data_IF_475773710296
#
_entry.id   IF_475773710296
#
_cell.length_a   1.000
_cell.length_b   1.000
_cell.length_c   1.000
_cell.angle_alpha   90.00
_cell.angle_beta   90.00
_cell.angle_gamma   90.00
#
_symmetry.space_group_name_H-M   'P 1'
#
loop_
_entity.id
_entity.type
_entity.pdbx_description
1 polymer ?
#
# COMPACT_ATOMS: atom_id res chain seq x y z
N UNK A 1 2.00 1.45 -31.04
CA UNK A 1 3.42 0.81 -30.68
C UNK A 1 4.22 1.70 -30.22
N UNK A 2 4.59 3.04 -31.19
CA UNK A 2 5.66 3.85 -30.67
C UNK A 2 5.21 4.71 -29.19
N UNK A 3 4.29 5.11 -29.36
CA UNK A 3 3.65 6.20 -28.34
C UNK A 3 4.02 5.20 -26.98
N UNK A 4 3.66 3.67 -26.84
CA UNK A 4 3.99 2.74 -25.43
C UNK A 4 5.29 2.52 -25.20
N UNK A 5 5.97 2.52 -26.73
CA UNK A 5 7.37 2.39 -26.00
C UNK A 5 8.21 3.41 -25.53
N UNK A 6 7.88 4.80 -25.64
CA UNK A 6 8.13 5.79 -24.66
C UNK A 6 7.63 6.37 -23.49
N UNK A 7 6.51 5.34 -23.23
CA UNK A 7 6.11 4.70 -21.33
C UNK A 7 6.81 4.57 -20.43
N UNK A 8 8.31 3.48 -21.00
CA UNK A 8 9.13 3.28 -20.24
C UNK A 8 9.73 4.24 -19.62
N UNK A 9 9.88 5.56 -20.10
CA UNK A 9 10.37 7.10 -19.45
C UNK A 9 9.16 7.66 -18.95
N UNK A 10 7.96 6.91 -18.68
CA UNK A 10 6.36 7.71 -17.88
C UNK A 10 6.13 6.16 -17.43
N UNK A 11 6.41 5.64 -16.32
CA UNK A 11 6.49 4.21 -16.02
C UNK A 11 4.86 4.78 -15.24
N UNK A 12 4.67 5.77 -14.41
CA UNK A 12 3.25 6.27 -13.82
C UNK A 12 2.22 6.30 -14.42
N UNK A 13 2.60 6.93 -15.84
CA UNK A 13 1.33 6.58 -16.95
C UNK A 13 0.92 5.32 -16.84
N UNK A 14 1.88 4.25 -17.08
CA UNK A 14 1.52 2.84 -17.37
C UNK A 14 1.09 2.39 -16.07
N UNK A 15 1.45 2.75 -14.93
CA UNK A 15 0.96 2.04 -13.95
C UNK A 15 -0.20 2.40 -13.42
N UNK A 16 -0.57 4.05 -13.71
CA UNK A 16 -1.74 4.61 -12.92
C UNK A 16 -3.06 5.27 -14.58
N UNK A 17 -2.51 5.36 -15.57
CA UNK A 17 -3.10 5.42 -16.42
C UNK A 17 -3.27 6.59 -16.97
N UNK A 18 -3.85 7.52 -18.15
CA UNK A 18 -4.36 8.26 -18.86
C UNK A 18 -5.29 8.24 -19.67
N UNK A 19 -6.40 9.35 -19.05
CA UNK A 19 -7.31 9.97 -19.77
C UNK A 19 -6.95 11.42 -20.27
N UNK A 20 -7.15 11.39 -22.32
CA UNK A 20 -7.06 12.96 -22.57
C UNK A 20 -8.59 12.64 -23.45
N UNK A 21 -9.39 14.12 -23.57
CA UNK A 21 -10.69 14.11 -24.24
C UNK A 21 -9.89 14.89 -25.43
N UNK A 22 -9.24 15.23 -25.65
CA UNK A 22 -8.73 16.35 -27.48
C UNK A 22 -7.95 15.85 -27.77
N UNK A 23 -7.66 16.44 -29.21
CA UNK A 23 -6.51 16.05 -30.09
C UNK A 23 -6.09 14.33 -30.32
N UNK A 24 -4.88 14.40 -30.84
CA UNK A 24 -4.75 12.90 -31.23
C UNK A 24 -4.36 12.19 -30.34
N UNK A 25 -4.21 12.66 -28.83
CA UNK A 25 -4.47 11.61 -27.40
C UNK A 25 -5.71 10.97 -27.17
N UNK A 26 -6.84 12.00 -27.54
CA UNK A 26 -7.67 11.45 -27.31
C UNK A 26 -8.41 9.81 -28.10
N UNK A 27 -7.35 9.65 -28.61
CA UNK A 27 -7.70 8.52 -29.45
C UNK A 27 -6.12 7.18 -29.36
N UNK A 28 -4.93 7.91 -29.55
CA UNK A 28 -3.92 7.10 -29.20
C UNK A 28 -3.22 7.24 -27.95
N UNK A 29 -3.55 8.11 -26.78
CA UNK A 29 -2.97 8.35 -25.98
C UNK A 29 -3.57 7.81 -24.62
N UNK A 30 -5.00 7.44 -24.53
CA UNK A 30 -5.53 6.28 -23.55
C UNK A 30 -4.96 5.09 -23.04
N UNK A 31 -4.32 5.18 -22.06
CA UNK A 31 -3.49 4.18 -21.35
C UNK A 31 -4.54 3.98 -20.06
N UNK A 32 -5.19 2.53 -20.20
CA UNK A 32 -5.55 1.91 -19.10
C UNK A 32 -4.59 1.63 -17.97
N UNK A 33 -4.84 2.09 -16.47
CA UNK A 33 -3.83 1.72 -15.40
C UNK A 33 -3.28 0.14 -15.18
N UNK A 34 -2.27 -0.13 -15.07
CA UNK A 34 -1.99 -1.58 -14.26
C UNK A 34 -1.91 -1.75 -13.73
N UNK A 35 -1.68 -0.62 -12.28
CA UNK A 35 -2.08 -0.65 -11.33
C UNK A 35 -3.05 -0.34 -10.81
N UNK A 36 -4.07 -0.84 -9.85
CA UNK A 36 -4.65 -0.55 -8.38
C UNK A 36 -4.86 -0.57 -7.26
N UNK A 37 -4.92 1.11 -6.78
CA UNK A 37 -4.44 1.18 -5.51
C UNK A 37 -6.30 1.19 -4.92
N UNK A 38 -5.82 0.94 -3.52
CA UNK A 38 -6.92 1.15 -2.64
C UNK A 38 -6.71 2.36 -1.81
N UNK A 39 -7.67 2.98 -1.57
CA UNK A 39 -7.52 3.94 0.16
C UNK A 39 -7.33 3.33 1.17
N UNK A 40 -6.35 3.68 1.60
CA UNK A 40 -6.03 2.71 3.44
C UNK A 40 -7.04 3.34 4.29
N UNK A 41 -7.42 2.44 5.20
CA UNK A 41 -8.26 2.24 6.30
C UNK A 41 -7.59 1.93 7.18
N UNK A 42 -7.71 2.57 8.83
CA UNK A 42 -7.46 1.86 9.83
C UNK A 42 -8.48 0.51 10.04
N UNK A 43 -7.49 -0.49 10.43
CA UNK A 43 -8.10 -2.00 10.79
C UNK A 43 -9.35 -1.96 12.22
N UNK A 44 -9.35 -0.61 12.44
CA UNK A 44 -9.85 -0.29 14.20
C UNK A 44 -10.54 1.05 14.27
N UNK A 45 -11.82 1.20 14.88
CA UNK A 45 -12.53 2.58 14.99
C UNK A 45 -11.14 3.62 16.08
N UNK A 46 -11.20 4.56 15.30
CA UNK A 46 -10.43 5.97 15.61
C UNK A 46 -11.66 6.66 16.10
N UNK A 47 -10.92 7.20 17.51
CA UNK A 47 -11.23 8.55 17.88
C UNK A 47 -10.44 9.17 17.70
N UNK A 48 -10.90 10.37 17.06
CA UNK A 48 -9.69 11.23 16.37
C UNK A 48 -9.58 12.34 18.06
N UNK A 49 -8.21 12.72 18.11
CA UNK A 49 -7.91 14.06 19.08
C UNK A 49 -8.06 15.25 18.31
N UNK A 50 -8.38 16.50 19.11
CA UNK A 50 -8.11 17.74 18.66
C UNK A 50 -7.46 18.60 19.73
N UNK A 51 -6.34 19.34 18.79
CA UNK A 51 -4.69 19.96 19.29
C UNK A 51 -5.43 21.11 19.19
N UNK A 52 -5.38 22.07 20.30
CA UNK A 52 -5.65 23.57 20.66
C UNK A 52 -4.74 24.20 20.34
N UNK A 53 -4.37 25.27 19.59
CA UNK A 53 -3.04 25.96 19.44
C UNK A 53 -3.24 27.34 19.50
N UNK A 54 -2.05 27.97 19.86
CA UNK A 54 -2.10 29.68 19.51
C UNK A 54 -0.68 30.48 19.09
N UNK A 55 -1.19 31.36 18.48
CA UNK A 55 0.26 32.25 17.69
C UNK A 55 0.57 33.05 18.21
N UNK A 56 1.62 33.20 19.18
CA UNK A 56 1.96 34.41 20.59
C UNK A 56 2.72 35.30 19.26
N UNK A 57 1.80 36.76 19.65
CA UNK A 57 2.51 37.76 19.32
C UNK A 57 3.84 38.56 19.79
N UNK A 58 5.04 38.82 19.36
CA UNK A 58 6.16 38.43 19.97
C UNK A 58 6.37 40.41 20.44
N UNK A 59 5.40 40.82 19.90
CA UNK A 59 5.29 42.33 20.25
C UNK A 59 4.75 42.82 20.94
N UNK A 60 3.53 42.30 21.71
CA UNK A 60 2.38 42.32 22.73
C UNK A 60 2.53 41.45 24.15
N UNK A 61 2.26 42.11 25.36
CA UNK A 61 2.14 41.07 26.49
C UNK A 61 0.96 40.07 26.23
N UNK A 62 1.03 38.92 26.87
CA UNK A 62 0.66 37.95 26.85
C UNK A 62 -1.16 38.21 27.44
N UNK A 63 -2.37 37.95 26.76
CA UNK A 63 -3.22 37.87 27.09
C UNK A 63 -4.38 37.36 26.50
N UNK A 64 -5.81 37.36 26.37
CA UNK A 64 -6.67 36.91 25.85
C UNK A 64 -6.50 36.65 24.04
N UNK A 65 -6.40 35.07 23.68
CA UNK A 65 -5.82 34.95 22.30
C UNK A 65 -6.75 33.76 21.46
N UNK A 66 -6.95 34.16 20.27
CA UNK A 66 -7.83 33.40 19.35
C UNK A 66 -7.01 31.79 19.45
N UNK A 67 -7.90 30.89 19.93
CA UNK A 67 -7.70 29.21 19.93
C UNK A 67 -7.95 28.78 18.30
N UNK A 68 -7.30 28.49 17.83
CA UNK A 68 -7.22 27.43 16.47
C UNK A 68 -7.42 26.20 17.07
N UNK A 69 -7.80 25.21 15.72
CA UNK A 69 -7.95 23.75 16.45
C UNK A 69 -7.55 22.68 15.23
N UNK A 70 -6.89 21.46 15.59
CA UNK A 70 -6.60 20.62 14.22
C UNK A 70 -6.78 19.22 14.85
N UNK A 71 -7.44 18.79 14.24
CA UNK A 71 -8.30 17.41 14.45
C UNK A 71 -6.59 16.71 13.91
N UNK A 72 -6.57 15.53 14.74
CA UNK A 72 -5.47 14.57 14.51
C UNK A 72 -5.57 13.11 15.36
N UNK A 73 -4.78 12.01 14.79
CA UNK A 73 -5.31 10.75 15.40
C UNK A 73 -4.24 9.80 14.88
N UNK A 74 -4.21 8.65 15.73
CA UNK A 74 -3.12 7.50 15.27
C UNK A 74 -3.85 6.43 14.84
N UNK A 75 -3.27 5.65 14.25
CA UNK A 75 -4.13 4.23 13.95
C UNK A 75 -3.14 3.08 13.09
N UNK A 76 -3.47 2.48 13.12
CA UNK A 76 -2.72 1.33 12.21
C UNK A 76 -3.65 0.94 10.72
N UNK A 77 -2.60 1.51 9.94
CA UNK A 77 -3.26 1.47 8.22
C UNK A 77 -2.73 0.00 7.87
N UNK A 78 -4.47 -0.44 7.33
CA UNK A 78 -4.37 -1.39 6.16
C UNK A 78 -4.15 -0.54 4.84
N UNK A 79 -3.05 -0.82 3.95
CA UNK A 79 -2.87 -0.55 2.16
C UNK A 79 -2.94 -1.85 1.31
N UNK A 80 -3.48 -1.72 0.41
CA UNK A 80 -3.76 -2.57 -0.67
C UNK A 80 -3.34 -2.17 -1.89
N UNK A 81 -2.89 -2.30 -3.09
CA UNK A 81 -2.66 -2.36 -3.88
C UNK A 81 -2.27 -3.78 -5.20
N UNK A 82 -2.75 -4.05 -6.37
CA UNK A 82 -2.47 -5.35 -6.92
C UNK A 82 -1.79 -4.73 -8.34
N UNK A 83 -0.70 -5.05 -9.10
CA UNK A 83 -0.71 -4.81 -9.98
C UNK A 83 -0.96 -5.98 -11.33
N UNK A 84 -1.73 -5.61 -12.54
CA UNK A 84 -1.65 -7.03 -13.67
C UNK A 84 -0.84 -6.26 -14.51
N UNK A 85 0.14 -7.64 -14.13
CA UNK A 85 1.47 -7.57 -15.29
C UNK A 85 0.98 -8.12 -16.43
N UNK A 86 0.52 -8.49 -17.04
CA UNK A 86 0.08 -8.21 -18.43
C UNK A 86 -0.23 -6.89 -19.18
N UNK A 87 -1.29 -6.00 -18.67
CA UNK A 87 -1.21 -4.73 -18.94
C UNK A 87 -0.52 -4.27 -18.78
N UNK A 88 0.83 -4.56 -17.71
CA UNK A 88 1.74 -3.41 -17.40
C UNK A 88 2.76 -3.55 -18.52
N UNK A 89 2.74 -4.90 -19.04
CA UNK A 89 3.45 -5.09 -20.19
C UNK A 89 3.18 -4.77 -21.53
N UNK A 90 1.99 -4.73 -21.72
CA UNK A 90 1.28 -3.95 -23.10
C UNK A 90 1.36 -2.20 -22.74
N UNK A 91 1.52 -2.05 -21.65
CA UNK A 91 0.96 -0.48 -21.46
C UNK A 91 3.27 0.22 -21.96
N UNK A 92 4.01 -0.96 -21.84
CA UNK A 92 5.50 -0.92 -21.81
C UNK A 92 5.81 -1.02 -23.38
N UNK A 93 4.88 -1.53 -24.10
CA UNK A 93 5.22 -1.77 -25.45
C UNK A 93 5.35 -2.96 -25.56
N UNK A 94 5.11 -4.24 -24.68
CA UNK A 94 5.35 -5.39 -24.75
C UNK A 94 6.60 -6.34 -24.03
N UNK A 95 7.45 -5.21 -22.99
CA UNK A 95 7.91 -5.32 -22.18
C UNK A 95 8.30 -6.94 -21.58
N UNK A 96 9.39 -7.44 -21.35
CA UNK A 96 8.97 -8.81 -20.46
C UNK A 96 8.53 -9.04 -19.08
N UNK A 97 7.91 -10.33 -18.48
CA UNK A 97 7.45 -10.36 -17.29
C UNK A 97 8.56 -9.89 -16.26
N UNK A 98 10.01 -10.02 -16.23
CA UNK A 98 10.96 -9.86 -15.81
C UNK A 98 10.97 -7.98 -15.38
N UNK A 99 10.63 -7.77 -16.96
CA UNK A 99 10.99 -5.71 -16.08
C UNK A 99 9.40 -5.83 -15.70
N UNK A 100 8.58 -5.96 -15.76
CA UNK A 100 7.33 -6.05 -15.07
C UNK A 100 7.45 -5.96 -13.52
N UNK A 101 8.23 -7.45 -13.08
CA UNK A 101 8.10 -7.87 -11.98
C UNK A 101 9.29 -7.03 -10.92
N UNK A 102 10.01 -6.23 -12.02
CA UNK A 102 11.34 -5.23 -11.07
C UNK A 102 10.17 -4.34 -11.12
N UNK A 103 9.90 -3.54 -11.88
CA UNK A 103 8.88 -2.48 -11.42
C UNK A 103 7.65 -2.35 -10.67
N UNK A 104 6.99 -3.64 -10.16
CA UNK A 104 6.25 -4.63 -9.25
C UNK A 104 7.26 -4.47 -7.63
N UNK A 105 8.44 -5.00 -7.80
CA UNK A 105 9.14 -4.61 -6.45
C UNK A 105 9.44 -3.21 -6.22
N UNK A 106 9.49 -2.20 -7.23
CA UNK A 106 9.89 -1.18 -6.83
C UNK A 106 8.89 -0.51 -6.06
N UNK A 107 7.15 -0.47 -6.47
CA UNK A 107 5.75 -0.61 -5.86
C UNK A 107 5.70 -1.51 -4.79
N UNK A 108 6.39 -2.12 -4.38
CA UNK A 108 6.26 -3.47 -3.01
C UNK A 108 7.44 -2.09 -2.08
N UNK A 109 8.15 -1.67 -2.61
CA UNK A 109 9.11 -0.93 -1.58
C UNK A 109 8.47 0.17 -1.08
N UNK A 110 8.45 0.82 -2.18
CA UNK A 110 7.15 2.24 -1.78
C UNK A 110 6.10 2.24 -1.17
N UNK A 111 5.08 0.72 -1.82
CA UNK A 111 4.06 0.81 -0.57
C UNK A 111 4.19 0.69 0.70
N UNK A 112 5.14 0.04 0.69
CA UNK A 112 5.88 0.03 2.65
C UNK A 112 6.38 0.82 3.39
N UNK A 113 6.88 1.96 2.45
CA UNK A 113 7.83 2.80 3.15
C UNK A 113 7.49 4.29 2.76
N UNK A 114 6.45 4.55 1.72
CA UNK A 114 6.63 5.86 1.38
C UNK A 114 5.27 6.28 2.49
N UNK A 115 5.33 7.66 3.10
CA UNK A 115 4.14 8.37 3.48
C UNK A 115 3.82 9.37 3.12
N UNK A 116 3.04 9.49 2.99
CA UNK A 116 2.20 11.06 2.19
C UNK A 116 2.80 12.29 2.91
N UNK A 117 3.06 13.56 2.24
CA UNK A 117 4.21 14.63 3.54
C UNK A 117 3.22 15.24 3.92
N UNK A 118 1.82 15.36 3.87
CA UNK A 118 1.03 15.95 4.79
C UNK A 118 1.54 16.20 6.23
N UNK A 119 1.31 17.46 6.77
CA UNK A 119 1.50 17.21 8.13
C UNK A 119 2.64 17.38 8.68
N UNK A 120 3.92 16.53 8.19
CA UNK A 120 5.02 15.82 8.39
C UNK A 120 5.90 16.51 9.23
N UNK A 121 5.77 18.06 9.17
CA UNK A 121 6.29 18.97 9.54
C UNK A 121 6.53 19.77 11.04
N UNK A 122 4.99 18.82 11.07
CA UNK A 122 4.60 19.29 12.77
C UNK A 122 3.52 18.34 13.46
N UNK A 123 3.87 17.12 12.56
CA UNK A 123 3.67 15.88 13.14
C UNK A 123 4.85 14.35 13.03
N UNK A 124 5.55 14.91 12.06
CA UNK A 124 6.61 13.75 11.66
C UNK A 124 6.26 12.17 12.16
N UNK A 125 5.07 11.92 11.32
CA UNK A 125 4.63 10.03 11.65
C UNK A 125 5.52 9.71 10.58
N UNK A 126 6.99 9.49 10.58
CA UNK A 126 7.75 8.55 9.32
C UNK A 126 7.74 7.67 9.43
N UNK A 127 7.05 6.61 9.99
CA UNK A 127 6.99 5.23 9.95
C UNK A 127 6.90 4.07 9.16
N UNK A 128 7.74 3.60 8.80
CA UNK A 128 7.85 2.28 8.33
C UNK A 128 6.74 1.16 8.51
N UNK A 129 6.24 0.61 7.32
CA UNK A 129 5.46 -0.35 7.72
C UNK A 129 5.82 -1.65 8.65
N UNK A 130 5.11 -2.48 9.56
CA UNK A 130 5.60 -3.55 10.44
C UNK A 130 5.48 -4.92 9.75
N UNK A 131 4.65 -4.80 8.71
CA UNK A 131 4.07 -6.02 7.94
C UNK A 131 4.12 -5.85 6.36
N UNK A 132 4.59 -6.39 5.57
CA UNK A 132 4.17 -6.57 4.31
C UNK A 132 4.24 -8.09 3.29
N UNK A 133 2.97 -7.98 2.83
CA UNK A 133 2.85 -9.32 1.76
C UNK A 133 2.27 -9.34 0.58
N UNK A 134 3.01 -10.12 0.20
CA UNK A 134 2.36 -10.01 -1.44
C UNK A 134 2.25 -11.77 -1.75
N UNK A 135 1.17 -11.85 -2.52
CA UNK A 135 0.90 -12.93 -3.45
C UNK A 135 0.15 -12.68 -4.58
N UNK A 136 0.91 -14.00 -5.54
CA UNK A 136 0.49 -13.60 -7.01
C UNK A 136 -1.34 -14.71 -6.64
N UNK A 137 -1.95 -14.15 -8.02
CA UNK A 137 -2.99 -14.71 -7.93
C UNK A 137 -3.59 -14.10 -9.48
N UNK A 138 -4.69 -15.32 -10.10
CA UNK A 138 -5.10 -15.66 -11.40
C UNK A 138 -6.21 -14.05 -11.21
N UNK A 139 -6.68 -13.39 -10.03
CA UNK A 139 -8.08 -12.79 -9.53
C UNK A 139 -6.98 -11.53 -8.24
N UNK A 140 -7.41 -10.44 -8.49
CA UNK A 140 -7.14 -9.91 -7.77
C UNK A 140 -8.36 -9.77 -6.07
N UNK A 141 -7.66 -9.67 -5.20
CA UNK A 141 -8.55 -10.00 -3.92
C UNK A 141 -7.69 -9.03 -2.44
N UNK A 142 -8.33 -8.26 -2.33
CA UNK A 142 -7.97 -7.55 -1.13
C UNK A 142 -8.58 -8.00 -0.13
N UNK A 143 -7.79 -7.96 1.33
CA UNK A 143 -7.92 -8.46 2.77
C UNK A 143 -8.63 -7.57 3.51
N UNK A 144 -9.11 -6.44 2.87
CA UNK A 144 -9.72 -5.65 4.24
C UNK A 144 -10.73 -5.91 4.71
N UNK A 145 -11.46 -7.32 4.37
CA UNK A 145 -12.64 -7.58 5.09
C UNK A 145 -12.16 -8.21 6.67
N UNK A 146 -11.01 -8.96 6.74
CA UNK A 146 -9.91 -9.34 7.73
C UNK A 146 -10.47 -8.16 8.69
N UNK A 147 -10.56 -6.97 8.31
CA UNK A 147 -11.13 -5.61 9.56
C UNK A 147 -12.29 -4.99 9.45
N UNK A 148 -13.02 -5.87 8.64
CA UNK A 148 -14.32 -5.59 8.43
C UNK A 148 -15.34 -5.63 10.22
N UNK A 149 -15.13 -6.64 10.81
CA UNK A 149 -15.18 -6.48 12.24
C UNK A 149 -14.11 -5.58 12.81
N UNK A 150 -14.39 -4.68 13.10
CA UNK A 150 -13.13 -3.08 13.47
C UNK A 150 -12.66 -4.23 14.94
N UNK A 151 -10.95 -4.18 14.40
CA UNK A 151 -10.33 -4.92 15.44
C UNK A 151 -10.14 -3.99 16.76
N UNK A 152 -9.94 -4.46 17.64
CA UNK A 152 -10.49 -4.51 19.48
C UNK A 152 -9.02 -4.21 19.79
N UNK A 153 -8.24 -3.43 20.55
CA UNK A 153 -6.95 -3.05 21.08
C UNK A 153 -7.03 -4.38 22.19
N UNK A 154 -5.71 -4.84 22.03
CA UNK A 154 -5.12 -5.50 23.55
C UNK A 154 -3.51 -5.62 23.24
N UNK A 155 -2.98 -4.88 23.97
CA UNK A 155 -1.64 -3.75 24.22
C UNK A 155 -1.27 -3.43 22.70
N UNK A 156 -2.22 -2.57 22.28
CA UNK A 156 -2.28 -2.10 21.39
C UNK A 156 -3.20 -2.55 20.14
N UNK A 157 -2.78 -1.66 18.71
CA UNK A 157 -3.72 -2.56 17.54
C UNK A 157 -2.89 -2.89 16.42
N UNK A 158 -1.83 -3.26 16.71
CA UNK A 158 -0.81 -3.53 15.41
C UNK A 158 -0.97 -4.83 15.57
N UNK A 159 -0.70 -5.94 16.65
CA UNK A 159 -0.47 -7.71 17.27
C UNK A 159 -1.56 -8.16 16.51
N UNK A 160 -2.99 -7.28 17.24
CA UNK A 160 -4.48 -7.86 16.88
C UNK A 160 -4.18 -7.71 15.41
N UNK A 161 -3.79 -6.47 14.81
CA UNK A 161 -4.44 -6.69 13.18
C UNK A 161 -3.75 -7.65 12.51
N UNK A 162 -2.36 -7.71 12.96
CA UNK A 162 -1.60 -8.47 12.20
C UNK A 162 -2.23 -10.00 12.29
N UNK A 163 -2.70 -10.31 13.36
CA UNK A 163 -2.77 -11.83 13.56
C UNK A 163 -4.63 -11.79 13.04
N UNK A 164 -5.23 -10.99 13.12
CA UNK A 164 -6.49 -11.01 12.04
C UNK A 164 -6.62 -11.16 10.70
N UNK A 165 -5.24 -10.35 10.18
CA UNK A 165 -5.20 -10.68 8.44
C UNK A 165 -4.73 -11.93 8.42
N UNK A 166 -3.74 -12.70 9.46
CA UNK A 166 -2.94 -14.04 9.14
C UNK A 166 -4.38 -15.20 9.10
N UNK A 167 -5.22 -15.19 9.98
CA UNK A 167 -6.13 -15.76 10.37
C UNK A 167 -7.74 -15.50 9.10
N UNK A 168 -7.41 -14.09 8.50
CA UNK A 168 -8.60 -13.97 7.25
C UNK A 168 -8.03 -14.86 6.16
N UNK A 169 -6.58 -14.20 5.86
CA UNK A 169 -6.09 -15.23 4.92
C UNK A 169 -6.04 -16.66 4.44
N UNK A 170 -6.20 -17.35 6.24
CA UNK A 170 -5.95 -18.73 6.15
C UNK A 170 -7.64 -19.21 6.02
N UNK A 171 -8.68 -18.28 6.36
CA UNK A 171 -9.79 -18.65 5.97
C UNK A 171 -9.91 -18.12 4.03
N UNK A 172 -9.82 -17.49 4.26
CA UNK A 172 -10.28 -17.29 2.40
C UNK A 172 -9.09 -18.00 1.37
N UNK A 173 -7.98 -18.59 1.58
CA UNK A 173 -7.16 -19.24 0.58
C UNK A 173 -7.09 -20.51 0.73
N UNK A 174 -7.64 -21.47 1.79
CA UNK A 174 -8.44 -22.62 2.08
C UNK A 174 -9.86 -22.12 1.45
N UNK A 175 -10.77 -21.45 1.50
CA UNK A 175 -11.53 -21.42 1.15
C UNK A 175 -12.35 -21.22 -0.39
N UNK A 176 -11.25 -20.63 -1.02
CA UNK A 176 -11.09 -20.32 -2.24
C UNK A 176 -10.51 -21.35 -3.03
N UNK A 177 -9.27 -21.88 -2.37
CA UNK A 177 -8.20 -22.34 -2.85
C UNK A 177 -7.04 -21.59 -3.95
N UNK A 178 -6.69 -20.51 -2.77
CA UNK A 178 -5.76 -19.36 -3.19
C UNK A 178 -4.36 -20.48 -3.10
N UNK A 179 -3.53 -20.69 -4.31
CA UNK A 179 -2.61 -21.93 -4.74
C UNK A 179 -1.56 -20.96 -4.94
N UNK A 180 -1.60 -19.60 -5.42
CA UNK A 180 -0.20 -19.08 -5.78
C UNK A 180 0.60 -18.85 -5.02
N UNK A 181 1.29 -18.55 -5.13
CA UNK A 181 2.74 -18.13 -4.46
C UNK A 181 3.16 -17.16 -3.61
N UNK A 182 3.17 -17.31 -2.54
CA UNK A 182 3.18 -15.96 -1.03
C UNK A 182 4.21 -16.24 -0.29
N UNK A 183 4.10 -14.61 0.07
CA UNK A 183 4.95 -14.41 0.94
C UNK A 183 5.24 -13.38 1.92
N UNK A 184 5.44 -13.11 3.28
CA UNK A 184 5.09 -12.73 3.82
C UNK A 184 6.86 -11.87 4.62
N UNK A 185 6.69 -10.55 5.03
CA UNK A 185 7.73 -10.01 5.83
C UNK A 185 6.99 -9.52 6.96
N UNK A 186 6.93 -9.43 8.14
CA UNK A 186 6.71 -8.61 9.60
C UNK A 186 8.17 -8.89 10.65
N UNK A 187 7.94 -7.19 11.22
CA UNK A 187 8.95 -7.55 12.24
C UNK A 187 8.35 -7.67 13.60
N UNK A 188 6.82 -7.98 13.72
CA UNK A 188 6.28 -8.70 15.11
C UNK A 188 6.83 -9.71 14.88
N UNK A 189 6.81 -10.49 15.96
CA UNK A 189 6.43 -12.23 16.19
C UNK A 189 5.26 -12.50 16.46
N UNK A 190 4.53 -12.84 15.30
CA UNK A 190 2.82 -13.13 15.63
C UNK A 190 2.82 -14.11 15.11
N UNK A 191 1.61 -14.96 16.00
CA UNK A 191 0.96 -16.30 15.73
C UNK A 191 1.35 -16.59 13.90
N UNK A 192 2.34 -17.61 13.64
CA UNK A 192 2.45 -17.33 11.99
C UNK A 192 1.13 -17.99 11.78
N UNK A 193 1.12 -17.20 10.03
CA UNK A 193 0.19 -17.41 9.43
C UNK A 193 0.65 -18.71 8.44
N UNK A 194 -0.81 -19.40 8.44
CA UNK A 194 -0.72 -20.94 8.44
C UNK A 194 -0.65 -21.10 6.97
N UNK A 195 -0.08 -22.68 6.30
CA UNK A 195 -0.25 -23.09 5.19
C UNK A 195 1.14 -22.44 3.86
N UNK A 196 1.43 -22.54 2.75
CA UNK A 196 2.47 -22.27 1.86
C UNK A 196 3.08 -21.02 1.74
N UNK A 197 2.32 -19.90 2.86
CA UNK A 197 3.09 -18.47 2.72
C UNK A 197 4.72 -18.92 3.34
N UNK A 198 5.14 -18.36 2.76
CA UNK A 198 7.03 -17.87 2.70
C UNK A 198 7.70 -17.16 3.52
N UNK A 199 8.01 -17.13 4.34
CA UNK A 199 8.48 -16.40 5.85
C UNK A 199 9.64 -15.33 5.21
N UNK A 200 9.31 -14.43 5.12
CA UNK A 200 10.97 -13.35 4.57
C UNK A 200 11.28 -12.46 5.62
N UNK A 201 12.31 -12.66 6.17
CA UNK A 201 13.07 -12.00 7.10
C UNK A 201 13.29 -10.50 6.75
N UNK A 202 13.76 -10.34 5.72
CA UNK A 202 13.77 -8.44 5.37
C UNK A 202 13.09 -8.47 4.46
N UNK A 203 12.35 -7.45 3.85
CA UNK A 203 11.60 -6.70 3.04
C UNK A 203 12.96 -6.88 1.61
N UNK A 204 13.92 -6.46 1.46
CA UNK A 204 15.32 -7.02 0.17
C UNK A 204 14.88 -8.82 0.17
N UNK A 205 14.47 -9.43 0.95
CA UNK A 205 14.53 -11.09 0.23
C UNK A 205 13.08 -10.97 -0.24
N UNK A 206 12.28 -10.56 0.39
CA UNK A 206 10.85 -10.48 0.00
C UNK A 206 10.56 -9.65 -1.37
N UNK A 207 11.46 -8.52 -1.35
CA UNK A 207 11.42 -7.80 -3.31
C UNK A 207 12.09 -9.15 -4.07
N UNK A 208 13.42 -9.43 -3.53
CA UNK A 208 13.94 -10.30 -4.29
C UNK A 208 13.39 -11.66 -4.96
N UNK A 209 12.40 -12.34 -4.05
CA UNK A 209 11.29 -13.35 -4.28
C UNK A 209 10.81 -13.02 -5.60
N UNK A 210 9.84 -11.71 -4.93
CA UNK A 210 8.96 -11.08 -6.37
C UNK A 210 9.34 -10.85 -7.35
N UNK A 211 11.12 -10.43 -7.38
CA UNK A 211 12.01 -10.41 -9.17
C UNK A 211 12.03 -11.90 -9.18
N UNK A 212 12.27 -12.66 -8.40
CA UNK A 212 11.62 -14.45 -8.96
C UNK A 212 11.05 -14.85 -9.50
N UNK A 213 9.67 -14.19 -9.65
CA UNK A 213 8.22 -14.47 -9.96
C UNK A 213 7.73 -15.76 -8.96
N UNK A 214 7.97 -15.34 -7.27
CA UNK A 214 7.71 -16.06 -6.70
C UNK A 214 7.92 -17.46 -6.16
N UNK A 215 9.31 -17.84 -6.69
CA UNK A 215 10.46 -18.76 -6.66
C UNK A 215 11.63 -18.03 -5.68
N UNK A 216 12.57 -19.26 -5.01
CA UNK A 216 13.51 -18.50 -4.23
C UNK A 216 14.82 -18.47 -4.87
#
# INVERSE_FOLDING_TARGET
>A
AAIRVNLQQGVDIALSGRMATSGMMSELGKVDGAMSIAHAITTHQVDSDIDWFTAVDDLQEQGSAHLGTQEFSSGVFYRYANINLAQLQENLGGASREQALEIATHVVHMLATEVPGAKQRTYAAFNPADMVMVNFSDMPLSMANAFEKAVKANDGFLQPSLQAFNQYWDRVANGYGLNGAAAQFSLSDVDPITGQVQQMPTLEQLKSWVRNNGEA
#
